data_IF_479659923309
#
_entry.id   IF_479659923309
#
_cell.length_a   1.000
_cell.length_b   1.000
_cell.length_c   1.000
_cell.angle_alpha   90.00
_cell.angle_beta   90.00
_cell.angle_gamma   90.00
#
_symmetry.space_group_name_H-M   'P 1'
#
loop_
_entity.id
_entity.type
_entity.pdbx_description
1 polymer ?
#
# COMPACT_ATOMS: atom_id res chain seq x y z
N UNK A 1 30.65 14.84 30.49
CA UNK A 1 29.79 14.96 28.90
C UNK A 1 28.50 13.53 28.60
N UNK A 2 28.67 12.70 30.06
CA UNK A 2 27.87 11.21 29.67
C UNK A 2 26.46 11.89 29.70
N UNK A 3 26.05 12.68 30.60
CA UNK A 3 25.05 12.88 30.90
C UNK A 3 24.63 13.74 29.86
N UNK A 4 25.11 15.01 29.22
CA UNK A 4 24.72 16.15 27.64
C UNK A 4 24.19 14.53 26.68
N UNK A 5 25.17 13.71 26.52
CA UNK A 5 25.06 12.46 25.55
C UNK A 5 23.56 12.29 25.90
N UNK A 6 23.33 11.75 27.31
CA UNK A 6 22.14 10.74 27.36
C UNK A 6 20.96 11.79 27.10
N UNK A 7 20.90 12.99 27.59
CA UNK A 7 19.54 13.98 27.22
C UNK A 7 19.35 14.01 25.67
N UNK A 8 20.57 13.80 25.40
CA UNK A 8 20.83 14.08 23.51
C UNK A 8 19.77 12.95 22.52
N UNK A 9 20.22 11.49 23.68
CA UNK A 9 20.02 10.24 23.39
C UNK A 9 18.60 10.08 23.08
N UNK A 10 18.32 10.62 24.17
CA UNK A 10 16.33 10.67 24.78
C UNK A 10 15.61 11.31 23.98
N UNK A 11 16.18 12.78 23.31
CA UNK A 11 15.34 13.87 22.17
C UNK A 11 15.49 12.60 20.85
N UNK A 12 16.20 12.22 20.34
CA UNK A 12 16.16 11.11 18.90
C UNK A 12 15.21 10.59 19.36
N UNK A 13 14.80 9.72 20.39
CA UNK A 13 13.45 8.60 20.78
C UNK A 13 12.24 9.08 20.84
N UNK A 14 12.11 10.64 20.84
CA UNK A 14 10.92 11.49 21.31
C UNK A 14 10.23 12.09 20.10
N UNK A 15 10.51 11.41 19.04
CA UNK A 15 9.92 11.87 17.43
C UNK A 15 8.85 10.61 18.03
N UNK A 16 8.02 11.11 18.21
CA UNK A 16 6.55 10.19 17.89
C UNK A 16 6.12 10.33 16.55
N UNK A 17 6.72 9.66 15.98
CA UNK A 17 6.18 9.47 14.41
C UNK A 17 4.47 8.65 14.96
N UNK A 18 3.78 9.80 14.60
CA UNK A 18 2.23 9.67 14.58
C UNK A 18 2.19 8.60 13.32
N UNK A 19 1.37 7.60 13.32
CA UNK A 19 1.41 6.86 12.55
C UNK A 19 0.69 7.30 11.15
N UNK A 20 1.03 8.52 10.53
CA UNK A 20 0.06 8.89 9.41
C UNK A 20 0.01 8.65 8.30
N UNK A 21 -1.62 7.78 8.23
CA UNK A 21 -1.90 7.26 7.02
C UNK A 21 -1.24 7.52 5.94
N UNK A 22 -0.77 6.62 5.06
CA UNK A 22 -0.58 6.56 3.43
C UNK A 22 -1.61 6.20 2.78
N UNK A 23 -1.85 7.14 1.47
CA UNK A 23 -2.64 6.79 0.74
C UNK A 23 -1.75 7.03 -0.85
N UNK A 24 -1.85 5.55 -1.33
CA UNK A 24 -1.77 5.40 -2.85
C UNK A 24 -2.45 4.85 -3.47
N UNK A 25 -2.35 5.86 -4.57
CA UNK A 25 -3.58 5.26 -5.55
C UNK A 25 -2.62 4.55 -7.33
N UNK A 26 -3.10 3.84 -7.72
CA UNK A 26 -2.44 3.55 -9.35
C UNK A 26 -3.65 3.42 -10.33
N UNK A 27 -2.74 3.91 -11.00
CA UNK A 27 -4.01 3.97 -12.49
C UNK A 27 -3.32 2.45 -13.92
N UNK A 28 -4.13 1.74 -13.72
CA UNK A 28 -3.37 0.79 -14.84
C UNK A 28 -4.62 1.07 -16.12
N UNK A 29 -4.23 0.90 -17.57
CA UNK A 29 -4.52 0.67 -18.95
C UNK A 29 -4.81 -0.61 -19.14
N UNK A 30 -6.10 -1.13 -18.73
CA UNK A 30 -6.54 -2.87 -19.22
C UNK A 30 -6.98 -3.14 -20.53
N UNK A 31 -6.20 -3.81 -21.07
CA UNK A 31 -6.28 -4.15 -22.23
C UNK A 31 -7.89 -4.57 -23.02
N UNK A 32 -8.58 -4.74 -24.01
CA UNK A 32 -10.08 -5.01 -24.05
C UNK A 32 -9.60 -6.80 -23.66
N UNK A 33 -8.63 -6.94 -24.04
CA UNK A 33 -8.78 -8.73 -24.38
C UNK A 33 -7.89 -9.26 -23.08
N UNK A 34 -7.52 -8.43 -22.01
CA UNK A 34 -7.13 -9.07 -20.91
C UNK A 34 -8.03 -8.49 -19.84
N UNK A 35 -9.64 -8.09 -20.11
CA UNK A 35 -10.38 -7.50 -19.43
C UNK A 35 -10.50 -8.56 -17.81
N UNK A 36 -10.84 -10.06 -18.32
CA UNK A 36 -10.81 -10.94 -17.46
C UNK A 36 -9.93 -11.47 -16.82
N UNK A 37 -8.59 -11.85 -17.25
CA UNK A 37 -7.11 -11.94 -16.30
C UNK A 37 -7.12 -10.64 -15.18
N UNK A 38 -7.05 -9.31 -15.85
CA UNK A 38 -7.18 -8.24 -14.69
C UNK A 38 -8.28 -8.60 -13.44
N UNK A 39 -9.04 -8.89 -13.92
CA UNK A 39 -10.00 -9.05 -12.57
C UNK A 39 -9.85 -9.86 -11.79
N UNK A 40 -9.46 -11.27 -12.25
CA UNK A 40 -9.19 -12.25 -11.52
C UNK A 40 -7.63 -12.11 -10.78
N UNK A 41 -7.06 -11.15 -11.47
CA UNK A 41 -5.49 -11.21 -10.80
C UNK A 41 -5.75 -9.94 -9.84
N UNK A 42 -6.40 -8.73 -9.93
CA UNK A 42 -6.55 -7.91 -9.17
C UNK A 42 -7.71 -8.01 -7.88
N UNK A 43 -8.82 -9.18 -8.10
CA UNK A 43 -9.56 -9.91 -6.69
C UNK A 43 -8.99 -10.72 -5.91
N UNK A 44 -7.73 -11.67 -6.53
CA UNK A 44 -6.93 -12.04 -5.84
C UNK A 44 -5.91 -11.13 -4.75
N UNK A 45 -5.08 -10.39 -5.21
CA UNK A 45 -4.20 -9.29 -4.74
C UNK A 45 -4.93 -8.57 -4.19
N UNK A 46 -6.41 -7.98 -4.22
CA UNK A 46 -6.87 -7.38 -3.09
C UNK A 46 -7.40 -8.35 -1.47
N UNK A 47 -7.42 -9.37 -2.15
CA UNK A 47 -7.69 -10.59 -1.00
C UNK A 47 -6.95 -10.38 -0.10
N UNK A 48 -5.86 -11.09 -0.80
CA UNK A 48 -4.39 -10.73 0.08
C UNK A 48 -4.12 -10.06 0.90
N UNK A 49 -3.70 -8.58 0.16
CA UNK A 49 -3.24 -7.53 0.53
C UNK A 49 -4.12 -6.81 1.70
N UNK A 50 -5.41 -7.33 1.57
CA UNK A 50 -6.35 -6.71 2.48
C UNK A 50 -6.30 -7.33 3.76
N UNK A 51 -5.64 -8.55 4.34
CA UNK A 51 -4.99 -9.16 5.22
C UNK A 51 -3.91 -8.95 5.72
N UNK A 52 -2.93 -8.08 5.52
CA UNK A 52 -1.30 -7.72 5.70
C UNK A 52 -1.81 -6.88 6.90
N UNK A 53 -0.80 -7.16 7.61
CA UNK A 53 -1.03 -5.87 9.44
C UNK A 53 -0.52 -4.62 8.92
N UNK A 54 -1.69 -3.56 9.52
CA UNK A 54 -1.08 -1.98 8.85
C UNK A 54 -2.21 -1.93 7.82
N UNK A 55 -2.90 -2.40 7.07
CA UNK A 55 -3.90 -1.90 5.91
C UNK A 55 -5.40 -1.65 6.61
N UNK A 56 -5.56 -0.52 6.44
CA UNK A 56 -6.46 0.37 6.67
C UNK A 56 -7.59 -0.05 5.68
N UNK A 57 -7.51 -0.02 4.62
CA UNK A 57 -8.22 -0.07 3.42
C UNK A 57 -7.84 -0.57 1.94
N UNK A 58 -8.56 -1.19 1.29
CA UNK A 58 -7.76 -1.52 0.27
C UNK A 58 -9.10 -1.97 -1.15
N UNK A 59 -8.79 -0.77 -2.18
CA UNK A 59 -10.48 -1.17 -3.23
C UNK A 59 -9.11 -0.74 -4.52
N UNK A 60 -10.73 -1.35 -5.49
CA UNK A 60 -10.17 -1.67 -6.69
C UNK A 60 -11.45 -1.39 -7.41
N UNK A 61 -11.41 -0.68 -8.30
CA UNK A 61 -12.34 -0.40 -9.37
C UNK A 61 -12.17 0.10 -11.04
N UNK A 62 -12.84 0.08 -11.97
CA UNK A 62 -12.95 0.44 -13.29
C UNK A 62 -13.94 1.57 -13.67
N UNK A 63 -13.18 2.50 -14.22
CA UNK A 63 -14.43 3.68 -14.90
C UNK A 63 -15.28 3.09 -15.63
N UNK A 64 -16.40 3.13 -15.13
CA UNK A 64 -17.60 3.26 -16.27
C UNK A 64 -17.99 3.95 -17.33
N UNK A 65 -17.33 5.17 -17.84
CA UNK A 65 -16.83 5.53 -18.46
C UNK A 65 -16.35 5.65 -19.22
N UNK A 66 -14.94 4.62 -19.13
CA UNK A 66 -13.91 4.73 -19.76
C UNK A 66 -13.27 2.88 -19.16
N UNK A 67 -14.03 2.28 -19.39
CA UNK A 67 -14.07 0.62 -18.96
C UNK A 67 -12.14 -0.05 -19.07
N UNK A 68 -11.65 1.16 -20.07
CA UNK A 68 -10.08 0.78 -19.72
C UNK A 68 -9.16 0.86 -18.59
N UNK A 69 -9.69 2.27 -18.13
CA UNK A 69 -9.02 2.66 -16.92
C UNK A 69 -9.55 1.93 -15.84
N UNK A 70 -8.52 1.19 -14.57
CA UNK A 70 -8.67 1.06 -13.29
C UNK A 70 -7.65 0.92 -12.54
N UNK A 71 -7.87 1.54 -11.14
CA UNK A 71 -7.88 1.92 -9.84
C UNK A 71 -7.69 1.30 -9.06
N UNK A 72 -6.81 1.17 -8.24
CA UNK A 72 -5.92 0.65 -6.80
C UNK A 72 -5.40 1.48 -5.67
N UNK A 73 -6.66 1.66 -5.00
CA UNK A 73 -6.62 2.04 -3.99
C UNK A 73 -6.21 1.70 -2.74
N UNK A 74 -5.36 2.00 -2.38
CA UNK A 74 -4.45 1.13 -1.09
C UNK A 74 -4.24 2.26 0.11
N UNK A 75 -4.75 2.32 1.55
CA UNK A 75 -4.67 3.14 2.78
C UNK A 75 -3.73 1.99 3.93
N UNK A 76 -3.14 2.55 4.28
CA UNK A 76 -2.05 2.09 5.33
C UNK A 76 -1.86 2.81 6.33
N UNK A 77 -1.97 2.39 8.18
CA UNK A 77 -1.80 2.82 9.27
C UNK A 77 -0.72 3.98 9.28
N UNK A 78 0.36 3.60 8.72
CA UNK A 78 1.58 4.25 8.34
C UNK A 78 2.60 4.00 7.03
N UNK A 79 3.80 4.92 6.89
CA UNK A 79 5.01 4.39 5.68
C UNK A 79 5.78 2.92 6.46
N UNK A 80 5.12 2.33 7.15
CA UNK A 80 6.48 1.02 7.63
C UNK A 80 5.57 -0.18 6.90
N UNK A 81 4.34 -0.05 7.39
CA UNK A 81 3.47 -1.32 6.76
C UNK A 81 3.30 -1.22 5.27
N UNK A 82 2.98 0.32 4.23
CA UNK A 82 3.18 0.43 2.76
C UNK A 82 4.53 -0.17 2.94
N UNK A 83 5.36 0.19 3.07
CA UNK A 83 7.21 -0.46 2.61
C UNK A 83 7.29 -1.99 3.23
N UNK A 84 6.68 -2.90 4.07
CA UNK A 84 6.34 -3.93 3.88
C UNK A 84 5.53 -4.80 2.78
N UNK A 85 4.47 -4.14 2.63
CA UNK A 85 3.82 -4.23 1.34
C UNK A 85 4.60 -4.54 -0.20
N UNK A 86 5.46 -3.20 -0.33
CA UNK A 86 5.97 -3.18 -1.56
C UNK A 86 7.43 -4.61 -1.86
N UNK A 87 7.39 -4.94 -0.65
CA UNK A 87 8.36 -5.68 -0.86
C UNK A 87 8.23 -7.05 -0.37
N UNK A 88 7.00 -7.11 -0.16
CA UNK A 88 6.10 -8.84 0.12
C UNK A 88 6.00 -9.82 -1.35
N UNK A 89 5.52 -11.05 -1.27
CA UNK A 89 5.66 -12.10 -2.34
C UNK A 89 3.94 -11.64 -3.04
N UNK A 90 2.90 -11.27 -2.04
CA UNK A 90 1.75 -10.44 -3.00
C UNK A 90 2.04 -9.29 -3.97
N UNK A 91 2.66 -8.69 -3.38
CA UNK A 91 2.78 -7.10 -4.48
C UNK A 91 3.62 -7.37 -5.43
N UNK A 92 4.57 -8.27 -5.08
CA UNK A 92 5.88 -8.86 -5.93
C UNK A 92 5.20 -9.75 -7.04
N UNK A 93 4.27 -10.61 -6.82
CA UNK A 93 3.63 -11.26 -8.36
C UNK A 93 2.40 -10.44 -8.54
N UNK A 94 1.67 -9.05 -7.94
CA UNK A 94 0.62 -8.28 -9.07
C UNK A 94 1.92 -7.72 -9.99
N UNK A 95 2.66 -6.96 -9.57
CA UNK A 95 3.52 -6.24 -10.27
C UNK A 95 4.13 -7.07 -11.88
N UNK A 96 4.38 -8.57 -11.95
CA UNK A 96 4.27 -8.90 -12.80
C UNK A 96 3.59 -9.28 -13.90
#
# INVERSE_FOLDING_TARGET
MLKKLLVALTMLTSVSIYAVPTLNVYNFEVKNDKEASYKSITEDYVNKTAMEQGVLGLFATTDDRDKLNSYIIEIYNDYLAFSNHTKNQTSANFKL
#
